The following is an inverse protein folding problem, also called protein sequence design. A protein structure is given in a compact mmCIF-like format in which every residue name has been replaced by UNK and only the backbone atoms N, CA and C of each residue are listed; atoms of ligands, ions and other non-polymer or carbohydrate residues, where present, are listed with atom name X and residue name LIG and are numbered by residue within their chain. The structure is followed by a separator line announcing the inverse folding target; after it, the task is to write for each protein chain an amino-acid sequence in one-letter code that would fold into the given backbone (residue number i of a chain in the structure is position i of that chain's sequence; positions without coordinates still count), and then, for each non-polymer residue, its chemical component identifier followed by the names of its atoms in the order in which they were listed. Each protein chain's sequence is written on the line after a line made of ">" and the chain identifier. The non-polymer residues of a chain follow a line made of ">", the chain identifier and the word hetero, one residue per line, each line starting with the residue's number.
data_IF_311739838540
#
_entry.id   IF_311739838540
#
_cell.length_a   1.000
_cell.length_b   1.000
_cell.length_c   1.000
_cell.angle_alpha   90.00
_cell.angle_beta   90.00
_cell.angle_gamma   90.00
#
_symmetry.space_group_name_H-M   'P 1'
#
loop_
_entity.id
_entity.type
_entity.pdbx_description
1 polymer ?
#
# COMPACT_ATOMS: atom_id res chain seq x y z
N UNK A 1 -3.43 -15.46 -1.57
CA UNK A 1 -4.11 -13.83 -0.23
C UNK A 1 -3.25 -13.19 -0.99
N UNK A 2 -1.60 -12.41 -0.76
CA UNK A 2 -0.96 -11.63 -1.41
C UNK A 2 -0.84 -10.98 -2.54
N UNK A 3 -1.95 -12.36 -3.66
CA UNK A 3 -1.93 -11.28 -4.51
C UNK A 3 -3.42 -10.60 -4.90
N UNK A 4 -4.24 -11.35 -3.86
CA UNK A 4 -6.05 -10.48 -3.72
C UNK A 4 -5.26 -9.39 -2.81
N UNK A 5 -4.70 -9.77 -1.89
CA UNK A 5 -3.71 -7.93 -1.07
C UNK A 5 -3.53 -7.31 -2.00
N UNK A 6 -2.63 -7.17 -3.46
CA UNK A 6 -2.17 -6.40 -4.41
C UNK A 6 -3.04 -6.23 -5.69
N UNK A 7 -3.75 -6.81 -5.67
CA UNK A 7 -4.98 -6.42 -6.62
C UNK A 7 -6.14 -5.71 -6.00
N UNK A 8 -6.23 -6.17 -4.98
CA UNK A 8 -7.18 -4.71 -4.07
C UNK A 8 -6.76 -3.70 -4.25
N UNK A 9 -5.17 -3.52 -3.64
CA UNK A 9 -4.70 -2.36 -3.37
C UNK A 9 -4.58 -1.39 -4.92
N UNK A 10 -4.22 -2.68 -5.84
CA UNK A 10 -4.23 -1.56 -7.08
C UNK A 10 -5.63 -0.98 -7.43
N UNK A 11 -6.58 -1.99 -7.35
CA UNK A 11 -7.96 -1.27 -7.74
C UNK A 11 -8.42 0.10 -7.20
N UNK A 12 -8.02 -0.22 -5.66
CA UNK A 12 -8.52 1.02 -4.85
C UNK A 12 -7.02 1.89 -4.65
N UNK A 13 -5.91 2.12 -5.41
CA UNK A 13 -5.24 3.41 -5.84
C UNK A 13 -6.16 4.25 -6.56
N UNK A 14 -7.07 3.86 -7.88
CA UNK A 14 -7.45 4.37 -8.35
C UNK A 14 -8.59 5.61 -8.19
N UNK A 15 -8.77 5.32 -6.88
CA UNK A 15 -10.02 6.21 -6.13
C UNK A 15 -9.33 6.66 -4.93
N UNK A 16 -7.92 6.60 -4.29
CA UNK A 16 -7.12 7.51 -3.62
C UNK A 16 -7.28 8.82 -3.80
N UNK A 17 -7.05 9.73 -4.86
CA UNK A 17 -6.91 10.93 -4.94
C UNK A 17 -7.50 11.50 -6.35
N UNK A 18 -8.52 10.75 -6.82
CA UNK A 18 -9.22 10.82 -8.01
C UNK A 18 -10.61 11.88 -7.31
N UNK A 19 -11.20 11.46 -6.90
CA UNK A 19 -12.17 12.01 -6.47
C UNK A 19 -12.14 13.59 -5.62
N UNK A 20 -11.00 13.50 -4.97
CA UNK A 20 -10.44 14.73 -4.34
C UNK A 20 -9.72 15.79 -5.27
N UNK A 21 -9.51 14.97 -6.71
CA UNK A 21 -8.75 16.03 -7.62
C UNK A 21 -10.12 16.29 -8.13
N UNK A 22 -11.01 15.45 -8.35
CA UNK A 22 -12.28 16.12 -9.57
C UNK A 22 -13.20 17.04 -8.81
N UNK A 23 -13.83 16.59 -7.78
CA UNK A 23 -14.33 18.12 -6.50
C UNK A 23 -13.08 19.23 -6.26
N UNK A 24 -11.91 19.36 -6.75
CA UNK A 24 -11.41 20.71 -6.35
C UNK A 24 -10.90 20.64 -4.46
N UNK A 25 -11.19 19.75 -4.06
CA UNK A 25 -10.74 18.88 -2.57
C UNK A 25 -9.25 19.37 -2.63
N UNK A 26 -8.17 18.89 -3.39
CA UNK A 26 -6.92 19.11 -3.43
C UNK A 26 -6.82 20.33 -3.61
N UNK A 27 -6.74 21.48 -4.36
CA UNK A 27 -6.52 22.67 -4.49
C UNK A 27 -6.50 23.09 -2.86
N UNK A 28 -7.79 22.66 -2.11
CA UNK A 28 -8.03 23.25 -0.56
C UNK A 28 -7.06 22.82 0.39
N UNK A 29 -6.49 21.74 0.18
CA UNK A 29 -5.61 20.80 0.83
C UNK A 29 -4.20 21.94 0.75
N UNK A 30 -4.24 22.00 -0.29
CA UNK A 30 -2.80 23.05 -0.79
C UNK A 30 -3.19 24.76 0.33
N UNK A 31 -4.11 25.34 0.79
CA UNK A 31 -4.45 25.93 1.30
C UNK A 31 -4.48 26.20 3.22
N UNK A 32 -4.60 25.07 3.55
CA UNK A 32 -4.84 24.23 4.68
C UNK A 32 -3.68 24.78 5.53
N UNK A 33 -3.80 25.34 6.53
CA UNK A 33 -2.62 25.67 7.79
C UNK A 33 -1.87 24.22 8.21
N UNK A 34 -1.72 23.60 7.07
CA UNK A 34 -1.06 21.98 8.17
C UNK A 34 -0.22 21.32 6.71
N UNK A 35 0.93 20.89 6.84
CA UNK A 35 1.62 20.02 6.05
C UNK A 35 0.85 19.05 5.03
N UNK A 36 0.90 19.26 3.86
CA UNK A 36 0.08 18.69 2.89
C UNK A 36 0.87 16.85 2.84
N UNK A 37 1.73 16.95 3.37
CA UNK A 37 2.42 15.69 3.54
C UNK A 37 1.60 14.85 4.95
N UNK A 38 1.27 15.56 5.68
CA UNK A 38 0.55 14.66 6.88
C UNK A 38 -1.02 14.84 6.45
N UNK A 39 -1.71 15.34 5.25
CA UNK A 39 -2.99 15.20 4.91
C UNK A 39 -3.32 13.78 4.02
N UNK A 40 -1.50 13.74 2.95
CA UNK A 40 -1.65 12.47 2.56
C UNK A 40 -1.47 11.42 3.04
N UNK A 41 -0.72 11.61 4.55
CA UNK A 41 -0.38 10.65 4.70
C UNK A 41 -2.10 9.87 5.63
N UNK A 42 -2.44 10.77 6.19
CA UNK A 42 -3.88 10.34 7.14
C UNK A 42 -4.95 10.62 6.07
N UNK A 43 -4.99 10.46 4.72
CA UNK A 43 -5.51 10.55 3.62
C UNK A 43 -5.60 8.82 3.25
N UNK A 44 -4.05 8.44 2.81
CA UNK A 44 -3.58 7.02 2.77
C UNK A 44 -4.04 5.71 3.89
N UNK A 45 -3.34 6.24 5.00
CA UNK A 45 -3.94 5.46 5.95
C UNK A 45 -5.54 5.39 6.17
N UNK A 46 -6.41 6.57 6.01
CA UNK A 46 -7.91 5.87 6.54
C UNK A 46 -8.30 5.19 5.22
N UNK A 47 -7.72 5.38 3.67
CA UNK A 47 -8.42 4.78 2.48
C UNK A 47 -8.12 3.54 3.11
N UNK A 48 -6.40 2.57 3.81
CA UNK A 48 -5.43 1.66 3.64
C UNK A 48 -6.64 0.74 4.74
N UNK A 49 -7.15 1.40 6.05
CA UNK A 49 -8.17 1.00 6.87
C UNK A 49 -9.66 0.74 6.27
N UNK A 50 -9.95 1.37 5.41
CA UNK A 50 -11.11 1.29 4.71
C UNK A 50 -11.68 -0.11 4.20
N UNK A 51 -10.02 -0.01 3.41
CA UNK A 51 -9.86 -1.36 1.89
C UNK A 51 -9.08 -2.54 2.29
N UNK A 52 -8.08 -2.19 3.06
CA UNK A 52 -7.17 -3.42 3.12
C UNK A 52 -7.54 -4.37 4.61
N UNK A 53 -7.74 -3.12 5.53
CA UNK A 53 -7.69 -3.57 7.14
C UNK A 53 -8.93 -5.09 7.29
N UNK A 54 -10.71 -4.83 6.27
CA UNK A 54 -10.85 -5.94 6.36
C UNK A 54 -10.52 -7.23 5.59
N UNK A 55 -9.65 -7.30 4.44
CA UNK A 55 -8.74 -8.29 4.12
C UNK A 55 -7.97 -8.80 4.91
N UNK A 56 -7.22 -8.24 5.85
CA UNK A 56 -5.97 -8.48 6.92
C UNK A 56 -7.17 -9.36 8.35
N UNK A 57 -8.23 -8.72 8.34
CA UNK A 57 -8.89 -9.43 9.73
C UNK A 57 -9.86 -10.51 8.70
N UNK A 58 -9.97 -10.85 7.79
CA UNK A 58 -10.41 -11.65 6.98
C UNK A 58 -9.01 -12.95 7.24
N UNK A 59 -8.09 -12.51 6.83
CA UNK A 59 -6.41 -13.44 6.69
C UNK A 59 -6.98 -14.73 7.15
N UNK A 60 -6.87 -14.71 8.57
CA UNK A 60 -6.82 -16.07 8.97
C UNK A 60 -7.62 -17.34 8.47
N UNK A 61 -8.95 -16.50 8.62
CA UNK A 61 -10.05 -17.17 8.01
C UNK A 61 -9.85 -17.95 6.77
N UNK A 62 -9.50 -16.49 5.70
CA UNK A 62 -8.95 -17.57 4.27
C UNK A 62 -8.05 -18.28 4.28
N UNK A 63 -6.69 -18.58 5.05
CA UNK A 63 -5.84 -18.61 4.97
C UNK A 63 -6.35 -20.51 5.68
N UNK A 64 -6.63 -20.30 6.79
CA UNK A 64 -7.60 -22.01 7.31
C UNK A 64 -8.48 -22.41 5.43
N UNK A 65 -9.42 -21.73 5.03
CA UNK A 65 -9.84 -22.10 3.74
C UNK A 65 -9.07 -22.62 2.77
N UNK A 66 -8.18 -21.77 2.49
CA UNK A 66 -6.83 -22.11 1.39
C UNK A 66 -5.95 -23.48 2.05
N UNK A 67 -6.15 -24.19 3.06
CA UNK A 67 -6.01 -25.43 3.62
C UNK A 67 -4.09 -24.54 4.08
N UNK A 68 -4.03 -23.65 4.47
CA UNK A 68 -2.44 -23.17 4.63
C UNK A 68 -2.32 -23.58 6.54
N UNK A 69 -1.01 -24.34 6.37
CA UNK A 69 -1.00 -24.76 7.91
C UNK A 69 -1.32 -24.11 9.53
N UNK A 70 -1.43 -23.86 10.11
CA UNK A 70 -1.71 -22.67 11.49
C UNK A 70 -0.24 -22.19 11.99
N UNK A 71 0.49 -23.13 11.96
CA UNK A 71 1.79 -22.57 12.24
C UNK A 71 2.50 -21.76 11.36
N UNK A 72 2.49 -21.47 10.10
CA UNK A 72 2.43 -20.46 8.94
C UNK A 72 1.62 -19.14 9.59
N UNK A 73 0.54 -19.19 10.31
CA UNK A 73 -0.54 -17.81 10.10
C UNK A 73 0.24 -17.03 10.87
N UNK A 74 1.12 -17.30 11.90
CA UNK A 74 1.89 -15.70 12.40
C UNK A 74 2.44 -15.06 11.11
N UNK A 75 2.87 -15.55 10.42
CA UNK A 75 4.27 -15.04 9.65
C UNK A 75 3.35 -14.67 8.64
N UNK A 76 2.31 -14.90 8.20
CA UNK A 76 1.44 -14.63 6.86
C UNK A 76 1.09 -12.81 7.60
N UNK A 77 0.17 -13.45 8.77
CA UNK A 77 0.03 -11.75 9.53
C UNK A 77 0.42 -10.58 9.99
N UNK A 78 2.38 -11.44 10.09
CA UNK A 78 3.01 -10.53 10.33
C UNK A 78 3.14 -9.68 9.16
N UNK A 79 3.59 -10.56 7.70
CA UNK A 79 3.64 -10.19 6.43
C UNK A 79 2.79 -8.91 5.84
N UNK A 80 1.23 -9.61 6.00
CA UNK A 80 0.49 -8.89 5.42
C UNK A 80 0.47 -7.39 5.94
N UNK A 81 0.26 -7.63 7.77
CA UNK A 81 0.29 -6.28 8.48
C UNK A 81 1.52 -5.34 8.26
N UNK A 82 2.63 -5.75 7.79
CA UNK A 82 3.72 -4.68 7.63
C UNK A 82 3.59 -4.52 6.06
N UNK A 83 2.86 -5.56 4.61
CA UNK A 83 3.36 -5.38 3.87
C UNK A 83 2.15 -4.55 2.96
N UNK A 84 0.60 -4.40 3.82
CA UNK A 84 -0.37 -3.96 2.83
C UNK A 84 0.03 -2.53 3.19
N UNK A 85 0.15 -2.26 4.47
CA UNK A 85 0.26 -0.80 4.78
C UNK A 85 1.36 0.02 4.04
N UNK A 86 2.70 -0.68 3.73
CA UNK A 86 3.94 -0.43 2.98
C UNK A 86 2.84 -0.74 1.15
N UNK A 87 2.08 -0.67 0.62
CA UNK A 87 1.78 -0.65 -0.29
C UNK A 87 0.85 0.22 -0.86
N UNK A 88 0.04 0.19 0.38
CA UNK A 88 -0.83 1.70 0.09
C UNK A 88 0.09 3.00 0.07
N UNK A 89 1.44 2.80 0.96
CA UNK A 89 2.01 3.99 0.71
C UNK A 89 2.90 4.67 -0.28
N UNK A 90 3.70 3.20 -0.94
CA UNK A 90 4.20 3.16 -1.95
C UNK A 90 2.82 3.50 -3.78
N UNK A 91 1.42 3.04 -3.60
CA UNK A 91 0.40 3.12 -3.86
C UNK A 91 0.48 5.20 -4.17
N UNK A 92 -0.12 6.15 -2.95
CA UNK A 92 -0.01 6.89 -2.80
C UNK A 92 1.06 7.91 -3.49
N UNK A 93 2.30 7.50 -3.91
CA UNK A 93 3.34 7.80 -4.61
C UNK A 93 2.98 8.05 -5.89
N UNK A 94 2.52 7.14 -5.88
CA UNK A 94 1.89 6.36 -7.85
C UNK A 94 0.56 6.99 -8.06
N UNK A 95 -0.50 7.26 -7.18
CA UNK A 95 -1.64 7.99 -7.61
C UNK A 95 -1.34 9.39 -7.16
N UNK A 96 -0.71 9.73 -6.89
CA UNK A 96 -0.11 10.96 -6.74
C UNK A 96 0.56 11.54 -7.86
N UNK A 97 1.60 10.99 -8.99
CA UNK A 97 2.12 11.13 -9.86
C UNK A 97 1.00 11.31 -10.98
N UNK A 98 0.00 10.19 -10.68
CA UNK A 98 -0.54 10.39 -12.15
C UNK A 98 -1.87 11.42 -11.77
N UNK A 99 -2.24 11.98 -11.02
CA UNK A 99 -2.86 12.98 -10.84
C UNK A 99 -3.46 13.77 -12.42
N UNK A 100 -4.24 14.10 -12.79
CA UNK A 100 -4.69 14.72 -14.06
C UNK A 100 -4.57 14.00 -15.54
N UNK A 101 -4.31 12.41 -15.17
CA UNK A 101 -3.57 12.48 -16.92
C UNK A 101 -4.74 11.31 -16.82
N UNK A 102 -5.49 11.49 -18.44
CA UNK A 102 -6.50 11.27 -19.11
C UNK A 102 -6.36 9.60 -18.70
N UNK A 103 -5.23 8.60 -18.87
CA UNK A 103 -5.33 6.74 -18.59
C UNK A 103 -4.30 6.60 -17.33
N UNK A 104 -4.91 7.50 -16.39
CA UNK A 104 -4.40 7.19 -14.96
C UNK A 104 -4.66 5.44 -14.33
N UNK A 105 -5.47 4.83 -14.61
CA UNK A 105 -5.54 3.79 -14.01
C UNK A 105 -4.35 2.47 -15.09
N UNK A 106 -4.32 2.44 -16.25
CA UNK A 106 -3.22 1.62 -16.64
C UNK A 106 -1.76 2.31 -16.81
N UNK A 107 -1.06 3.62 -16.57
CA UNK A 107 -0.24 4.58 -16.06
C UNK A 107 -0.05 3.68 -14.52
N UNK A 108 -0.95 4.01 -13.52
CA UNK A 108 -0.74 3.56 -12.30
C UNK A 108 -0.61 2.09 -12.36
N UNK A 109 -1.14 1.21 -12.67
CA UNK A 109 -0.59 -0.29 -12.70
C UNK A 109 0.52 -0.70 -13.32
N UNK A 110 0.59 0.51 -14.77
CA UNK A 110 2.30 0.09 -15.15
C UNK A 110 3.51 0.67 -13.85
N UNK A 111 3.32 1.85 -12.98
CA UNK A 111 3.87 2.01 -12.40
C UNK A 111 4.10 1.57 -11.13
N UNK A 112 3.19 1.16 -10.69
CA UNK A 112 2.68 0.12 -9.19
C UNK A 112 3.35 -1.09 -9.32
N UNK A 113 3.42 -2.02 -10.36
CA UNK A 113 3.77 -3.51 -10.25
C UNK A 113 5.35 -3.56 -9.73
N UNK A 114 6.17 -2.82 -10.39
CA UNK A 114 7.53 -2.63 -10.41
C UNK A 114 7.74 -3.02 -8.60
N UNK A 115 7.20 -1.47 -7.91
CA UNK A 115 7.56 -1.29 -6.85
C UNK A 115 6.55 -1.88 -5.76
N UNK A 116 5.36 -2.87 -6.54
CA UNK A 116 5.10 -3.93 -5.54
C UNK A 116 5.48 -5.25 -5.57
N UNK A 117 6.43 -5.56 -6.81
CA UNK A 117 7.32 -6.68 -6.92
C UNK A 117 8.19 -7.00 -5.42
N UNK A 118 9.06 -6.42 -5.41
CA UNK A 118 9.88 -6.77 -3.91
C UNK A 118 8.81 -6.23 -2.60
N UNK A 119 7.82 -5.94 -2.45
CA UNK A 119 6.98 -6.23 -1.16
C UNK A 119 6.16 -7.73 -1.38
N UNK A 120 5.80 -8.43 -2.18
CA UNK A 120 5.12 -9.27 -2.73
C UNK A 120 6.13 -10.69 -2.56
N UNK A 121 7.43 -10.39 -2.99
CA UNK A 121 7.87 -11.58 -2.84
C UNK A 121 8.71 -11.41 -1.75
N UNK A 122 9.08 -10.43 -0.70
CA UNK A 122 9.63 -10.50 0.80
C UNK A 122 8.19 -11.20 1.55
N UNK A 123 6.75 -10.72 1.52
CA UNK A 123 5.84 -11.24 1.96
C UNK A 123 5.61 -12.29 1.79
N UNK A 124 5.62 -13.16 0.37
CA UNK A 124 4.99 -14.00 0.21
C UNK A 124 6.19 -15.24 0.69
N UNK A 125 7.27 -14.76 -0.06
CA UNK A 125 8.56 -15.51 0.32
C UNK A 125 8.56 -15.89 1.50
N UNK A 126 8.33 -14.71 2.77
CA UNK A 126 8.68 -15.38 4.13
C UNK A 126 7.44 -16.52 4.54
N UNK A 127 6.30 -16.31 4.35
CA UNK A 127 5.72 -17.61 3.99
C UNK A 127 6.19 -19.04 3.77
N UNK A 128 6.50 -19.12 2.74
CA UNK A 128 7.50 -19.97 1.34
C UNK A 128 8.20 -20.35 2.43
N UNK A 129 9.37 -19.46 2.86
CA UNK A 129 11.01 -20.42 4.02
C UNK A 129 10.17 -20.62 5.18
N UNK A 130 9.06 -20.27 5.88
CA UNK A 130 8.65 -20.82 7.12
C UNK A 130 7.55 -22.16 6.94
N UNK A 131 7.20 -22.37 5.44
CA UNK A 131 6.79 -23.81 5.08
C UNK A 131 8.21 -24.57 5.31
N UNK A 132 9.08 -24.45 4.84
CA UNK A 132 10.09 -25.18 4.81
C UNK A 132 10.91 -25.34 5.93
N UNK A 133 10.47 -24.69 6.98
CA UNK A 133 10.80 -24.56 8.41
C UNK A 133 12.36 -23.77 8.64
N UNK A 134 12.66 -22.92 7.71
CA UNK A 134 13.77 -22.17 7.92
C UNK A 134 13.18 -20.64 8.32
N UNK A 135 13.70 -19.46 8.74
CA UNK A 135 13.55 -18.53 9.88
C UNK A 135 13.20 -17.79 8.33
N UNK A 136 12.02 -17.12 8.41
CA UNK A 136 11.23 -15.80 7.99
C UNK A 136 11.48 -14.62 8.13
N UNK A 137 12.06 -14.43 9.19
CA UNK A 137 12.82 -12.98 9.72
C UNK A 137 12.72 -12.21 9.03
N UNK A 138 14.59 -12.31 7.75
CA UNK A 138 14.78 -11.76 6.91
C UNK A 138 13.85 -11.05 6.40
N UNK A 139 12.55 -11.92 5.96
CA UNK A 139 11.97 -11.04 4.65
C UNK A 139 11.18 -10.05 5.46
N UNK A 140 10.55 -10.36 6.60
CA UNK A 140 9.51 -9.56 7.48
C UNK A 140 10.69 -8.43 7.64
N UNK A 141 12.22 -8.22 8.33
CA UNK A 141 12.92 -7.04 8.98
C UNK A 141 13.12 -6.28 7.56
N UNK A 142 13.08 -6.97 6.71
CA UNK A 142 12.90 -6.01 5.50
C UNK A 142 11.79 -5.17 5.14
N UNK A 143 10.39 -5.80 5.35
CA UNK A 143 9.51 -5.26 4.99
C UNK A 143 9.22 -4.33 6.15
N UNK A 144 9.46 -4.82 7.38
CA UNK A 144 9.06 -3.08 7.96
C UNK A 144 10.11 -2.66 8.16
N UNK A 145 11.26 -2.72 7.60
CA UNK A 145 12.52 -1.33 7.18
C UNK A 145 11.82 -0.72 6.24
N UNK A 146 11.07 -1.11 5.22
CA UNK A 146 10.87 -0.52 3.94
C UNK A 146 9.07 0.30 4.47
N UNK A 147 8.52 -0.15 5.86
CA UNK A 147 7.33 0.69 5.91
C UNK A 147 7.86 1.73 6.80
N UNK A 148 9.06 1.23 7.35
CA UNK A 148 9.53 2.80 8.15
C UNK A 148 10.28 3.53 7.26
N UNK A 149 10.67 3.52 6.08
CA UNK A 149 11.01 4.53 5.22
C UNK A 149 9.99 4.83 4.69
N UNK A 150 9.30 4.14 3.88
CA UNK A 150 7.81 4.33 3.40
C UNK A 150 7.00 5.41 4.26
N UNK A 151 6.69 5.98 5.51
CA UNK A 151 5.93 6.52 6.85
C UNK A 151 6.87 7.73 6.36
N UNK A 152 7.94 7.94 6.38
CA UNK A 152 8.32 9.14 6.24
C UNK A 152 8.63 9.64 4.83
N UNK A 153 9.06 8.66 3.75
CA UNK A 153 9.33 9.35 2.59
C UNK A 153 7.82 9.61 1.73
N UNK A 154 7.22 8.37 1.30
CA UNK A 154 6.12 8.66 0.73
C UNK A 154 5.17 9.81 0.91
N UNK A 155 4.77 9.92 1.94
CA UNK A 155 3.84 10.99 2.44
C UNK A 155 4.24 12.71 1.66
N UNK A 156 6.03 12.50 1.18
CA UNK A 156 6.66 13.87 1.25
C UNK A 156 6.71 13.57 -0.46
N UNK A 157 6.83 12.49 -1.10
CA UNK A 157 7.03 12.59 -2.60
C UNK A 157 5.96 12.32 -2.75
N UNK A 158 4.56 12.05 -2.25
CA UNK A 158 3.10 12.18 -2.85
C UNK A 158 3.19 13.68 -2.62
N UNK A 159 2.72 14.19 -1.64
CA UNK A 159 3.01 15.89 -1.59
C UNK A 159 3.76 16.47 -2.62
N UNK A 160 4.75 16.65 -2.94
CA UNK A 160 5.55 16.88 -3.88
C UNK A 160 5.19 16.79 -5.41
N UNK A 161 4.62 15.85 -5.29
CA UNK A 161 3.97 15.32 -6.79
C UNK A 161 2.41 15.78 -6.90
N UNK A 162 2.11 16.02 -5.99
CA UNK A 162 0.73 16.89 -5.88
C UNK A 162 0.47 18.63 -6.11
N UNK A 163 1.64 18.25 -5.64
CA UNK A 163 2.20 20.53 -6.06
C UNK A 163 2.01 20.58 -7.45
N UNK A 164 3.11 19.21 -8.22
CA UNK A 164 3.74 19.77 -9.39
C UNK A 164 2.21 19.81 -10.60
N UNK A 165 1.37 18.59 -9.88
CA UNK A 165 0.40 18.41 -10.84
C UNK A 165 -0.81 19.76 -10.74
N UNK A 166 -0.75 20.31 -9.95
CA UNK A 166 -1.81 21.50 -9.87
C UNK A 166 -1.10 22.76 -10.18
N UNK A 167 0.32 22.76 -10.20
CA UNK A 167 0.90 24.23 -10.29
C UNK A 167 1.40 24.65 -12.05
#
# INVERSE_FOLDING_TARGET
>A
LWVAALLSGLLALDTLFRGDADDGSLEQWMLAPVPLAWLVLVRTVSHWATTTLPLLLAAPLLAELLGLPRAQFPVLLAGLALGTPLLSLLGAVVAALTIGMRRSGILLALLALPLYVPVLVFGAGSVAISAQGHDPTGGLLLLGAGLVAAVVLAPVAAAAAIRIALT
#
